data_IF_357656795412
#
_entry.id   IF_357656795412
#
_cell.length_a   1.000
_cell.length_b   1.000
_cell.length_c   1.000
_cell.angle_alpha   90.00
_cell.angle_beta   90.00
_cell.angle_gamma   90.00
#
_symmetry.space_group_name_H-M   'P 1'
#
loop_
_entity.id
_entity.type
_entity.pdbx_description
1 polymer ?
#
# COMPACT_ATOMS: atom_id res chain seq x y z
N UNK A 1 5.94 -11.45 4.53
CA UNK A 1 6.64 -11.17 3.92
C UNK A 1 6.83 -10.92 2.12
N UNK A 2 6.99 -12.20 1.53
CA UNK A 2 6.99 -11.87 0.13
C UNK A 2 5.66 -11.25 0.05
N UNK A 3 4.35 -11.85 -0.28
CA UNK A 3 2.96 -11.32 -0.51
C UNK A 3 3.11 -9.59 -0.35
N UNK A 4 3.74 -9.30 0.78
CA UNK A 4 3.30 -7.73 1.53
C UNK A 4 4.41 -6.81 0.66
N UNK A 5 5.69 -7.31 0.45
CA UNK A 5 6.47 -6.58 -0.34
C UNK A 5 6.01 -5.99 -1.95
N UNK A 6 5.39 -7.37 -2.15
CA UNK A 6 4.70 -6.86 -3.94
C UNK A 6 3.19 -5.95 -3.44
N UNK A 7 2.69 -6.39 -2.20
CA UNK A 7 1.68 -5.15 -2.34
C UNK A 7 1.84 -3.82 -2.10
N UNK A 8 3.13 -3.11 -1.62
CA UNK A 8 3.70 -1.88 -1.01
C UNK A 8 4.33 -1.69 -2.26
N UNK A 9 4.62 -2.19 -3.12
CA UNK A 9 5.54 -2.02 -4.61
C UNK A 9 4.34 -1.27 -5.32
N UNK A 10 3.30 -2.00 -5.20
CA UNK A 10 1.91 -2.13 -6.22
C UNK A 10 1.46 -0.65 -5.87
N UNK A 11 0.64 -0.33 -4.62
CA UNK A 11 0.84 0.83 -3.85
C UNK A 11 1.55 1.88 -4.00
N UNK A 12 2.53 1.73 -3.90
CA UNK A 12 3.64 3.13 -4.15
C UNK A 12 3.40 3.39 -5.60
N UNK A 13 3.49 2.26 -6.52
CA UNK A 13 3.49 2.58 -8.14
C UNK A 13 1.84 2.95 -8.45
N UNK A 14 0.84 2.63 -7.77
CA UNK A 14 -0.31 3.07 -7.75
C UNK A 14 -0.58 4.93 -7.40
N UNK A 15 0.24 5.06 -6.33
CA UNK A 15 0.09 6.67 -6.33
C UNK A 15 0.62 7.54 -6.95
N UNK A 16 1.67 7.26 -8.19
CA UNK A 16 2.27 8.07 -8.85
C UNK A 16 1.49 7.97 -10.08
N UNK A 17 0.74 6.64 -10.27
CA UNK A 17 -0.36 6.16 -11.36
C UNK A 17 -1.39 7.35 -11.25
N UNK A 18 -2.01 8.07 -9.88
CA UNK A 18 -3.23 8.37 -9.30
C UNK A 18 -2.62 9.97 -9.59
N UNK A 19 -1.19 10.08 -9.27
CA UNK A 19 -0.57 11.44 -9.51
C UNK A 19 -0.56 12.02 -10.79
N UNK A 20 -0.29 10.64 -11.96
CA UNK A 20 -0.29 11.32 -13.34
C UNK A 20 -1.84 11.35 -13.97
N UNK A 21 -2.42 10.69 -13.43
CA UNK A 21 -4.38 10.72 -13.87
C UNK A 21 -4.96 12.21 -13.02
N UNK A 22 -4.74 12.31 -12.02
CA UNK A 22 -5.69 13.58 -11.43
C UNK A 22 -4.51 14.91 -11.30
N UNK A 23 -3.23 14.41 -12.21
CA UNK A 23 -2.94 16.09 -11.73
C UNK A 23 -2.22 16.51 -10.19
N UNK A 24 -2.64 15.45 -8.99
CA UNK A 24 -2.89 15.67 -7.87
C UNK A 24 -2.12 14.74 -7.26
N UNK A 25 -1.27 15.32 -6.06
CA UNK A 25 -0.97 13.88 -5.34
C UNK A 25 -1.70 14.16 -3.73
N UNK A 26 -2.26 13.12 -3.39
CA UNK A 26 -3.58 13.20 -2.67
C UNK A 26 -2.75 11.79 -1.26
N UNK A 27 -2.41 13.36 -0.33
CA UNK A 27 -1.92 12.35 1.10
C UNK A 27 -3.12 12.29 2.10
N UNK A 28 -2.59 10.90 2.07
CA UNK A 28 -3.73 10.21 2.88
C UNK A 28 -3.60 10.03 4.87
N UNK A 29 -3.92 9.90 5.67
CA UNK A 29 -4.05 9.38 6.92
C UNK A 29 -2.60 8.71 7.29
N UNK A 30 -2.57 7.89 6.69
CA UNK A 30 -1.60 6.55 6.46
C UNK A 30 -1.07 6.46 5.46
N UNK A 31 -0.06 6.88 5.05
CA UNK A 31 1.01 6.65 4.25
C UNK A 31 2.40 6.39 3.97
N UNK A 32 3.21 6.04 3.10
CA UNK A 32 4.28 6.11 3.43
C UNK A 32 5.16 5.98 4.12
N UNK A 33 5.21 7.36 5.34
CA UNK A 33 5.80 7.99 6.58
C UNK A 33 5.46 7.15 7.79
N UNK A 34 3.97 7.26 7.58
CA UNK A 34 3.13 6.85 8.75
C UNK A 34 3.65 4.89 8.62
N UNK A 35 3.93 4.35 7.84
CA UNK A 35 4.26 3.27 7.61
C UNK A 35 5.46 3.15 7.59
N UNK A 36 6.64 3.82 7.71
CA UNK A 36 7.55 3.88 7.67
C UNK A 36 7.84 4.08 9.41
N UNK A 37 7.41 5.10 9.99
CA UNK A 37 7.42 4.59 11.97
C UNK A 37 7.02 3.82 12.10
N UNK A 38 5.89 3.09 11.40
CA UNK A 38 5.75 1.78 12.27
C UNK A 38 6.67 0.74 12.17
N UNK A 39 7.38 0.37 11.04
CA UNK A 39 7.79 -0.80 10.69
C UNK A 39 9.72 0.21 11.40
N UNK A 40 9.77 0.84 12.07
CA UNK A 40 10.88 1.22 12.89
C UNK A 40 10.33 1.03 14.15
N UNK A 41 9.33 1.13 14.81
CA UNK A 41 8.75 0.46 15.78
C UNK A 41 8.51 -0.93 16.14
N UNK A 42 8.50 -1.67 14.77
CA UNK A 42 8.49 -3.30 14.85
C UNK A 42 9.82 -3.67 14.76
N UNK A 43 10.54 -2.79 14.43
CA UNK A 43 12.05 -3.12 14.60
C UNK A 43 12.74 -2.68 15.98
N UNK A 44 12.30 -1.76 16.64
CA UNK A 44 12.92 -1.44 18.03
C UNK A 44 11.98 -2.51 19.02
N UNK A 45 10.71 -2.82 18.66
CA UNK A 45 10.47 -3.96 19.77
C UNK A 45 11.02 -5.20 19.30
N UNK A 46 11.65 -6.00 17.99
CA UNK A 46 12.34 -6.77 18.09
C UNK A 46 13.96 -6.89 18.47
N UNK A 47 14.17 -5.39 18.65
CA UNK A 47 15.64 -5.28 18.99
C UNK A 47 15.53 -5.50 20.81
N UNK A 48 14.78 -5.16 21.54
CA UNK A 48 14.64 -5.04 23.09
C UNK A 48 13.99 -6.11 23.45
N UNK A 49 13.31 -7.18 22.87
CA UNK A 49 12.36 -8.09 23.30
C UNK A 49 13.03 -9.41 22.38
N UNK A 50 13.86 -9.24 21.48
CA UNK A 50 14.06 -10.33 20.27
C UNK A 50 13.08 -10.90 19.24
N UNK A 51 13.34 -11.12 18.07
CA UNK A 51 12.14 -11.45 16.92
C UNK A 51 11.06 -12.68 17.62
N UNK A 52 11.51 -13.15 18.36
CA UNK A 52 10.97 -14.49 19.27
C UNK A 52 9.70 -13.75 19.39
N UNK A 53 8.96 -12.84 20.01
CA UNK A 53 7.88 -11.82 20.71
C UNK A 53 6.98 -12.35 19.39
N UNK A 54 7.36 -12.16 18.73
CA UNK A 54 6.22 -12.30 16.72
C UNK A 54 5.85 -13.53 16.59
N UNK A 55 6.69 -14.55 17.66
CA UNK A 55 6.01 -15.79 17.05
C UNK A 55 5.09 -16.29 18.38
N UNK A 56 5.22 -15.74 19.29
CA UNK A 56 4.25 -16.00 20.42
C UNK A 56 2.86 -16.30 19.93
N UNK A 57 2.13 -17.28 20.72
CA UNK A 57 0.44 -17.70 20.16
C UNK A 57 -0.61 -16.61 20.80
N UNK A 58 -1.46 -16.54 20.42
CA UNK A 58 -2.30 -15.42 21.04
C UNK A 58 -3.39 -16.37 21.63
N UNK A 59 -3.46 -15.73 23.06
CA UNK A 59 -4.43 -17.10 23.77
C UNK A 59 -5.67 -16.81 22.85
N UNK A 60 -6.63 -17.46 22.94
CA UNK A 60 -7.99 -17.81 22.75
C UNK A 60 -8.08 -17.68 20.95
N UNK A 61 -6.17 -17.92 20.62
CA UNK A 61 -6.64 -17.71 18.72
C UNK A 61 -5.47 -18.76 18.39
N UNK A 62 -5.37 -19.77 17.46
CA UNK A 62 -4.22 -20.57 17.01
C UNK A 62 -3.36 -20.03 16.00
N UNK A 63 -3.28 -18.90 16.43
CA UNK A 63 -2.61 -17.71 15.12
C UNK A 63 -1.49 -17.02 15.97
N UNK A 64 -0.25 -17.00 15.67
CA UNK A 64 0.56 -16.54 15.89
C UNK A 64 0.74 -14.66 15.45
N UNK A 65 1.33 -13.75 16.62
CA UNK A 65 1.41 -12.50 16.29
C UNK A 65 1.84 -12.06 15.20
N UNK A 66 2.72 -12.74 14.72
CA UNK A 66 3.40 -12.45 13.05
C UNK A 66 2.62 -12.79 11.86
N UNK A 67 1.59 -13.20 12.16
CA UNK A 67 0.06 -13.77 11.23
C UNK A 67 -0.96 -12.61 11.06
N UNK A 68 -0.95 -12.23 12.44
CA UNK A 68 -2.26 -10.97 12.73
C UNK A 68 -1.07 -9.78 11.81
N UNK A 69 -0.10 -9.74 12.25
CA UNK A 69 0.45 -8.14 11.34
C UNK A 69 0.50 -8.39 10.04
N UNK A 70 0.90 -9.73 9.38
CA UNK A 70 0.31 -9.59 8.09
C UNK A 70 -1.01 -9.28 7.44
N UNK A 71 -2.18 -10.47 8.08
CA UNK A 71 -3.52 -9.52 7.86
C UNK A 71 -3.67 -8.36 7.83
N UNK A 72 -3.38 -7.65 9.49
CA UNK A 72 -3.55 -6.14 9.69
C UNK A 72 -3.08 -4.99 8.33
N UNK A 73 -1.65 -5.83 7.64
CA UNK A 73 -1.04 -5.29 6.70
C UNK A 73 -1.74 -5.26 5.37
N UNK A 74 -2.61 -6.71 4.54
CA UNK A 74 -3.23 -7.15 3.77
C UNK A 74 -4.16 -6.07 3.77
N UNK A 75 -5.44 -6.28 4.70
CA UNK A 75 -6.73 -5.39 4.87
C UNK A 75 -6.19 -3.88 4.82
N UNK A 76 -5.30 -3.27 5.49
CA UNK A 76 -4.59 -1.72 4.76
C UNK A 76 -4.34 -1.49 3.38
N UNK A 77 -3.75 -2.32 3.07
CA UNK A 77 -3.34 -2.10 1.60
C UNK A 77 -4.71 -2.70 0.50
N UNK A 78 -5.46 -3.26 0.82
CA UNK A 78 -6.71 -3.63 0.31
C UNK A 78 -7.55 -1.86 0.33
N UNK A 79 -8.15 -1.82 1.39
CA UNK A 79 -7.97 -0.20 1.43
C UNK A 79 -7.73 0.76 0.64
N UNK A 80 -6.40 0.99 1.11
CA UNK A 80 -5.70 1.83 -0.05
C UNK A 80 -5.70 1.70 -1.17
N UNK A 81 -5.57 0.55 -2.22
CA UNK A 81 -5.68 0.09 -2.89
C UNK A 81 -7.15 0.38 -3.62
N UNK A 82 -7.89 0.27 -3.19
CA UNK A 82 -9.58 0.43 -3.67
C UNK A 82 -9.54 2.17 -3.27
N UNK A 83 -9.08 2.63 -2.43
CA UNK A 83 -8.66 4.36 -2.68
C UNK A 83 -8.56 5.23 -3.89
N UNK A 84 -7.39 4.37 -4.30
CA UNK A 84 -6.49 4.84 -5.18
C UNK A 84 -6.95 4.29 -6.90
N UNK A 85 -8.04 3.29 -6.55
CA UNK A 85 -8.18 2.91 -8.10
C UNK A 85 -9.81 3.70 -8.21
N UNK A 86 -10.67 3.88 -7.03
CA UNK A 86 -11.67 4.36 -7.35
C UNK A 86 -10.81 6.50 -8.34
N UNK A 87 -9.47 6.74 -7.76
CA UNK A 87 -9.11 7.95 -8.23
C UNK A 87 -8.70 8.26 -9.73
N UNK A 88 -8.35 6.94 -9.89
CA UNK A 88 -7.74 6.44 -11.29
C UNK A 88 -8.63 6.30 -12.24
N UNK A 89 -9.84 5.81 -12.10
CA UNK A 89 -11.01 5.63 -12.47
C UNK A 89 -11.55 6.68 -13.07
N UNK A 90 -11.66 7.63 -12.10
CA UNK A 90 -12.88 8.92 -11.88
C UNK A 90 -12.23 10.03 -12.01
N UNK A 91 -10.62 10.29 -11.50
CA UNK A 91 -10.09 11.69 -11.33
C UNK A 91 -9.65 12.01 -12.54
N UNK A 92 -9.00 11.79 -13.59
CA UNK A 92 -9.15 12.25 -15.04
C UNK A 92 -9.06 13.66 -15.48
N UNK A 93 -8.30 14.31 -15.28
CA UNK A 93 -8.34 15.57 -15.37
C UNK A 93 -8.27 16.46 -17.09
N UNK A 94 -7.63 15.47 -17.90
CA UNK A 94 -7.32 15.47 -19.67
C UNK A 94 -8.67 15.64 -19.89
N UNK A 95 -8.66 16.10 -21.45
CA UNK A 95 -9.40 15.82 -22.31
C UNK A 95 -10.81 14.82 -22.65
N UNK A 96 -11.33 14.49 -22.22
CA UNK A 96 -13.04 13.61 -22.17
C UNK A 96 -12.36 12.89 -20.99
N UNK A 97 -11.88 13.00 -19.67
CA UNK A 97 -11.37 12.42 -18.83
C UNK A 97 -10.32 11.82 -18.92
N UNK A 98 -9.44 12.03 -19.82
CA UNK A 98 -7.99 11.67 -19.43
C UNK A 98 -6.93 12.18 -18.93
N UNK A 99 -5.75 11.24 -18.90
CA UNK A 99 -4.90 11.72 -17.92
C UNK A 99 -4.08 13.11 -18.26
N UNK A 100 -3.28 13.67 -17.44
CA UNK A 100 -3.01 15.05 -17.50
C UNK A 100 -2.21 15.46 -18.91
N UNK A 101 -1.27 14.05 -19.16
CA UNK A 101 -0.93 14.13 -20.87
C UNK A 101 -1.40 13.87 -21.95
N UNK A 102 -2.92 13.33 -21.50
CA UNK A 102 -3.28 13.49 -22.64
C UNK A 102 -3.81 11.71 -22.98
N UNK A 103 -3.32 10.77 -22.42
CA UNK A 103 -3.06 9.85 -22.82
C UNK A 103 -4.44 9.53 -21.30
N UNK A 104 -4.61 7.48 -21.91
CA UNK A 104 -5.59 6.88 -21.31
C UNK A 104 -5.06 6.61 -19.76
N UNK A 105 -6.29 7.01 -18.94
CA UNK A 105 -5.87 6.53 -17.95
C UNK A 105 -5.77 5.08 -17.08
N UNK A 106 -6.35 4.37 -18.10
CA UNK A 106 -4.97 2.77 -18.02
C UNK A 106 -3.37 2.81 -18.85
N UNK A 107 -3.23 3.42 -19.19
CA UNK A 107 -1.98 3.73 -20.18
C UNK A 107 -0.56 3.21 -18.94
N UNK A 108 -0.42 3.60 -17.93
CA UNK A 108 0.70 2.97 -16.92
C UNK A 108 0.57 1.41 -15.52
N UNK A 109 -0.60 0.76 -16.71
CA UNK A 109 -0.57 -0.87 -16.55
C UNK A 109 0.69 -1.20 -16.59
N UNK A 110 1.22 -1.30 -17.85
CA UNK A 110 2.39 -1.86 -18.50
C UNK A 110 3.56 -1.96 -17.40
N UNK A 111 4.33 -1.03 -17.04
CA UNK A 111 5.46 -1.00 -16.09
C UNK A 111 4.99 -1.44 -14.59
N UNK A 112 3.33 -1.67 -14.42
CA UNK A 112 3.12 -2.76 -12.88
C UNK A 112 3.39 -4.14 -13.30
N UNK A 113 2.99 -4.44 -14.76
CA UNK A 113 2.50 -6.05 -15.25
C UNK A 113 3.88 -6.58 -15.66
N UNK A 114 4.99 -5.58 -15.81
CA UNK A 114 6.03 -5.91 -15.94
C UNK A 114 7.50 -6.29 -14.49
N UNK A 115 6.28 -6.32 -13.42
CA UNK A 115 7.28 -6.10 -12.36
C UNK A 115 6.57 -7.74 -11.53
#
# INVERSE_FOLDING_TARGET
MFFQCFCAITLFYCAHWQAYVSGTLRFGRVDVTEAQFTIMGIHLISAFFGPEIWSIKIPWLDFDVKQCQVFIGTLLAIYLFHRTASVILTGGIGKNGSSVAGTSVLSPVIPLSLV
#
